data_IF_173307203896
#
_entry.id   IF_173307203896
#
_cell.length_a   1.000
_cell.length_b   1.000
_cell.length_c   1.000
_cell.angle_alpha   90.00
_cell.angle_beta   90.00
_cell.angle_gamma   90.00
#
_symmetry.space_group_name_H-M   'P 1'
#
loop_
_entity.id
_entity.type
_entity.pdbx_description
1 polymer ?
#
# COMPACT_ATOMS: atom_id res chain seq x y z
N UNK A 1 9.90 -3.22 -5.89
CA UNK A 1 9.26 -4.31 -5.61
C UNK A 1 9.77 -5.09 -5.84
N UNK A 2 9.70 -4.91 -7.72
CA UNK A 2 10.42 -6.48 -8.35
C UNK A 2 10.82 -7.80 -8.11
N UNK A 3 11.94 -6.83 -7.12
CA UNK A 3 12.88 -8.26 -6.79
C UNK A 3 12.15 -8.69 -5.24
N UNK A 4 11.38 -8.50 -4.57
CA UNK A 4 10.82 -8.97 -3.14
C UNK A 4 9.96 -9.97 -3.60
N UNK A 5 9.39 -9.97 -4.69
CA UNK A 5 8.52 -11.29 -5.42
C UNK A 5 9.59 -12.35 -6.26
N UNK A 6 10.60 -12.01 -6.55
CA UNK A 6 11.58 -13.01 -7.07
C UNK A 6 12.59 -13.51 -6.03
N UNK A 7 12.70 -12.82 -5.12
CA UNK A 7 13.08 -13.56 -3.91
C UNK A 7 12.12 -14.51 -2.45
N UNK A 8 11.31 -15.08 -3.32
CA UNK A 8 10.23 -15.99 -2.63
C UNK A 8 10.00 -15.68 -1.19
N UNK A 9 9.58 -14.42 -1.27
CA UNK A 9 9.54 -14.16 0.80
C UNK A 9 7.95 -14.43 0.65
N UNK A 10 7.42 -14.67 2.15
CA UNK A 10 6.07 -14.93 2.83
C UNK A 10 5.57 -13.75 3.10
N UNK A 11 6.03 -12.86 3.46
CA UNK A 11 5.90 -11.65 4.44
C UNK A 11 6.77 -10.62 3.73
N UNK A 12 6.10 -9.23 3.26
CA UNK A 12 6.74 -7.75 3.06
C UNK A 12 6.52 -6.86 4.18
N UNK A 13 7.26 -5.74 4.75
CA UNK A 13 6.74 -5.10 5.37
C UNK A 13 7.45 -4.13 5.12
N UNK A 14 6.32 -2.92 4.82
CA UNK A 14 6.59 -1.49 3.69
C UNK A 14 6.49 -0.76 4.39
N UNK A 15 7.34 0.17 4.91
CA UNK A 15 6.92 1.77 5.90
C UNK A 15 7.09 2.61 4.68
N UNK A 16 6.20 2.74 3.66
CA UNK A 16 5.68 3.92 2.98
C UNK A 16 4.55 4.38 3.13
N UNK A 17 4.33 5.21 2.90
CA UNK A 17 2.53 6.09 3.07
C UNK A 17 3.04 7.43 1.81
N UNK A 18 2.06 7.34 0.80
CA UNK A 18 1.59 7.83 -0.32
C UNK A 18 0.45 8.70 0.08
N UNK A 19 0.64 10.18 0.39
CA UNK A 19 -0.29 11.24 1.34
C UNK A 19 -1.53 11.78 -0.04
N UNK A 20 -0.55 11.54 -1.61
CA UNK A 20 -1.72 11.92 -2.60
C UNK A 20 -3.01 11.28 -2.72
N UNK A 21 -3.91 11.83 -1.98
CA UNK A 21 -5.16 12.22 -2.53
C UNK A 21 -5.20 12.59 -3.59
N UNK A 22 -4.66 12.38 -4.64
CA UNK A 22 -5.05 12.28 -6.05
C UNK A 22 -6.34 12.76 -6.41
N UNK A 23 -7.25 13.87 -7.02
CA UNK A 23 -8.70 13.88 -7.67
C UNK A 23 -8.59 12.66 -8.29
N UNK A 24 -7.70 11.22 -8.87
CA UNK A 24 -7.85 10.19 -9.26
C UNK A 24 -8.19 9.00 -8.18
N UNK A 25 -8.90 9.28 -6.68
CA UNK A 25 -8.50 8.44 -6.24
C UNK A 25 -9.15 6.78 -6.15
N UNK A 26 -8.17 6.44 -6.93
CA UNK A 26 -8.41 5.24 -7.25
C UNK A 26 -7.47 4.04 -6.73
N UNK A 27 -7.41 3.07 -6.30
CA UNK A 27 -6.47 1.83 -5.62
C UNK A 27 -5.79 1.51 -6.82
N UNK A 28 -6.16 1.79 -8.64
CA UNK A 28 -5.29 1.57 -9.51
C UNK A 28 -3.69 2.48 -9.57
N UNK A 29 -4.07 3.68 -9.11
CA UNK A 29 -3.20 4.60 -9.26
C UNK A 29 -1.87 4.70 -8.17
N UNK A 30 -2.48 3.98 -7.14
CA UNK A 30 -1.43 4.08 -6.12
C UNK A 30 -1.11 3.05 -5.78
N UNK A 31 0.72 3.26 -6.03
CA UNK A 31 1.74 2.31 -6.47
C UNK A 31 2.16 0.93 -5.02
N UNK A 32 1.88 1.62 -3.82
CA UNK A 32 1.61 0.41 -2.72
C UNK A 32 0.32 -0.67 -3.46
N UNK A 33 -1.27 -0.83 -3.44
CA UNK A 33 -2.26 -0.89 -3.65
C UNK A 33 -1.57 -2.03 -5.18
N UNK A 34 -1.51 -1.32 -6.16
CA UNK A 34 -1.32 -2.42 -7.60
C UNK A 34 -0.05 -3.10 -6.88
N UNK A 35 0.74 -2.74 -5.93
CA UNK A 35 1.86 -4.09 -6.27
C UNK A 35 2.25 -4.68 -4.38
N UNK A 36 0.98 -4.08 -4.01
CA UNK A 36 0.02 -5.44 -2.84
C UNK A 36 -0.54 -5.99 -3.86
N UNK A 37 -1.97 -5.73 -4.59
CA UNK A 37 -2.30 -7.05 -5.37
C UNK A 37 -1.74 -7.93 -5.97
N UNK A 38 -0.70 -7.91 -6.67
CA UNK A 38 0.68 -8.42 -7.30
C UNK A 38 0.68 -9.21 -6.44
N UNK A 39 1.59 -9.31 -5.34
CA UNK A 39 1.86 -9.56 -4.17
C UNK A 39 1.30 -10.88 -3.38
N UNK A 40 -0.10 -10.49 -3.45
CA UNK A 40 -1.61 -11.22 -3.07
C UNK A 40 -1.03 -12.57 -4.26
N UNK A 41 -1.73 -12.18 -5.18
CA UNK A 41 -1.27 -13.36 -6.70
C UNK A 41 -0.01 -13.78 -6.23
N UNK A 42 0.79 -13.61 -5.90
CA UNK A 42 1.70 -14.82 -5.67
C UNK A 42 2.04 -15.05 -4.27
N UNK A 43 0.86 -14.71 -3.67
CA UNK A 43 0.81 -15.60 -1.75
C UNK A 43 1.75 -14.92 -0.90
N UNK A 44 2.13 -13.71 -0.89
CA UNK A 44 2.92 -13.25 -0.21
C UNK A 44 1.82 -11.88 0.46
N UNK A 45 2.40 -11.88 1.77
CA UNK A 45 1.41 -10.40 2.81
C UNK A 45 2.50 -10.03 2.72
N UNK A 46 1.73 -8.66 2.21
CA UNK A 46 2.18 -6.99 2.62
C UNK A 46 1.41 -6.64 3.87
N UNK A 47 2.59 -5.96 4.74
CA UNK A 47 1.90 -5.33 5.53
C UNK A 47 2.58 -3.38 5.63
N UNK A 48 1.90 -2.64 5.71
CA UNK A 48 2.01 -1.29 5.02
C UNK A 48 1.35 -0.57 6.38
N UNK A 49 2.43 0.44 6.86
CA UNK A 49 2.43 1.83 7.74
C UNK A 49 0.85 3.06 7.27
N UNK A 50 0.04 2.77 8.08
CA UNK A 50 -1.07 3.81 7.83
C UNK A 50 -0.95 5.18 7.72
N UNK A 51 0.42 5.81 7.97
CA UNK A 51 0.90 7.16 8.24
C UNK A 51 0.39 7.64 9.28
N UNK A 52 1.39 8.18 9.79
CA UNK A 52 1.92 9.14 11.26
C UNK A 52 0.69 11.02 11.03
N UNK A 53 -0.43 10.39 10.46
CA UNK A 53 -1.10 11.61 10.54
C UNK A 53 -2.33 11.68 11.74
N UNK A 54 -2.20 11.58 12.84
CA UNK A 54 -3.40 10.82 13.97
C UNK A 54 -4.15 11.65 14.29
N UNK A 55 -3.79 13.26 13.37
CA UNK A 55 -4.75 14.53 13.96
C UNK A 55 -5.97 14.58 13.45
N UNK A 56 -6.36 13.92 12.31
CA UNK A 56 -7.51 14.51 12.05
C UNK A 56 -8.26 12.51 11.43
N UNK A 57 -9.79 12.76 11.29
CA UNK A 57 -10.46 11.74 10.78
C UNK A 57 -10.17 11.41 9.11
N UNK A 58 -10.15 10.42 8.33
CA UNK A 58 -9.79 9.87 6.99
C UNK A 58 -8.62 10.17 6.76
N UNK A 59 -7.51 10.28 7.79
CA UNK A 59 -6.31 10.65 7.25
C UNK A 59 -5.37 9.32 6.89
N UNK A 60 -5.47 8.12 7.01
CA UNK A 60 -5.49 6.90 6.81
C UNK A 60 -4.67 7.05 5.11
N UNK A 61 -3.30 6.28 4.97
CA UNK A 61 -2.92 6.94 3.48
C UNK A 61 -3.07 5.41 2.88
N UNK A 62 -3.63 5.65 1.84
CA UNK A 62 -3.70 4.27 0.92
C UNK A 62 -5.68 3.80 1.38
N UNK A 63 -5.84 4.39 2.70
CA UNK A 63 -7.61 3.95 2.86
C UNK A 63 -8.48 4.31 1.26
N UNK A 64 -9.34 3.50 1.20
CA UNK A 64 -10.81 4.52 0.34
C UNK A 64 -11.09 5.28 2.23
N UNK A 65 -11.21 6.67 1.69
CA UNK A 65 -12.03 7.04 2.74
C UNK A 65 -13.21 7.21 2.10
N UNK A 66 -14.46 6.41 2.91
CA UNK A 66 -15.69 6.62 2.89
C UNK A 66 -16.09 7.57 1.89
#
# INVERSE_FOLDING_TARGET
MKKATSDKVDVKIVSLSTNTLSNLSSYLYDPVHMRGDLAMKENIVVCTSSGNHGDCYYTLSGGLAP
#
